data_IF_567841315242
#
_entry.id   IF_567841315242
#
_cell.length_a   1.000
_cell.length_b   1.000
_cell.length_c   1.000
_cell.angle_alpha   90.00
_cell.angle_beta   90.00
_cell.angle_gamma   90.00
#
_symmetry.space_group_name_H-M   'P 1'
#
loop_
_entity.id
_entity.type
_entity.pdbx_description
1 polymer ?
#
# COMPACT_ATOMS: atom_id res chain seq x y z
N UNK A 1 23.84 -7.21 6.08
CA UNK A 1 23.93 -5.85 5.88
C UNK A 1 24.10 -5.48 4.47
N UNK A 2 23.18 -5.66 3.19
CA UNK A 2 23.49 -5.09 2.25
C UNK A 2 23.12 -3.93 2.38
N UNK A 3 24.34 -3.08 1.40
CA UNK A 3 25.06 -1.59 1.53
C UNK A 3 23.28 -0.68 0.44
N UNK A 4 22.26 -0.23 1.14
CA UNK A 4 21.33 0.26 1.27
C UNK A 4 21.73 1.34 0.15
N UNK A 5 21.87 1.12 -1.33
CA UNK A 5 21.82 2.47 -2.06
C UNK A 5 20.98 3.42 -1.68
N UNK A 6 20.92 4.46 -1.53
CA UNK A 6 20.06 5.62 -0.90
C UNK A 6 19.67 6.42 -2.58
N UNK A 7 19.89 5.99 -3.36
CA UNK A 7 18.87 6.07 -4.49
C UNK A 7 18.00 5.29 -5.10
N UNK A 8 18.48 3.94 -3.89
CA UNK A 8 16.48 3.49 -4.73
C UNK A 8 15.82 3.15 -3.23
N UNK A 9 16.58 3.35 -2.38
CA UNK A 9 15.91 3.17 -0.33
C UNK A 9 15.85 4.65 -0.01
N UNK A 10 15.75 5.57 -0.56
CA UNK A 10 15.36 6.65 0.33
C UNK A 10 16.20 7.49 0.82
N UNK A 11 15.80 8.40 2.08
CA UNK A 11 14.21 9.15 2.20
C UNK A 11 14.36 9.74 0.68
N UNK A 12 12.99 9.92 0.26
CA UNK A 12 12.87 10.60 -1.11
C UNK A 12 11.66 11.79 -0.63
N UNK A 13 11.92 13.04 -1.75
CA UNK A 13 11.25 14.17 -1.04
C UNK A 13 10.23 14.87 -2.31
N UNK A 14 10.06 13.78 -2.83
CA UNK A 14 9.17 13.76 -3.76
C UNK A 14 8.48 12.88 -5.11
N UNK A 15 7.63 12.71 -5.85
CA UNK A 15 7.57 11.73 -6.97
C UNK A 15 8.08 11.38 -7.51
N UNK A 16 8.82 12.14 -8.42
CA UNK A 16 9.97 12.36 -9.31
C UNK A 16 11.22 11.28 -8.93
N UNK A 17 11.67 11.64 -7.76
CA UNK A 17 12.74 10.69 -6.97
C UNK A 17 12.48 9.24 -6.84
N UNK A 18 10.91 8.88 -6.41
CA UNK A 18 10.61 7.68 -6.78
C UNK A 18 10.52 6.93 -7.94
N UNK A 19 9.97 7.48 -8.74
CA UNK A 19 10.10 7.08 -10.05
C UNK A 19 11.71 6.78 -10.47
N UNK A 20 12.52 7.71 -10.67
CA UNK A 20 13.79 7.24 -10.93
C UNK A 20 14.12 6.03 -10.07
N UNK A 21 14.01 6.45 -8.27
CA UNK A 21 14.61 5.10 -7.60
C UNK A 21 13.96 3.65 -7.90
N UNK A 22 12.65 3.68 -8.37
CA UNK A 22 11.96 2.57 -8.96
C UNK A 22 12.68 1.93 -10.52
N UNK A 23 12.67 2.95 -10.91
CA UNK A 23 13.74 2.56 -13.12
C UNK A 23 15.12 1.85 -12.23
N UNK A 24 15.90 2.58 -11.42
CA UNK A 24 17.37 1.90 -11.17
C UNK A 24 16.91 0.76 -10.06
N UNK A 25 15.84 0.45 -9.63
CA UNK A 25 15.52 -0.71 -8.85
C UNK A 25 15.58 -1.68 -9.74
N UNK A 26 14.46 -1.73 -10.47
CA UNK A 26 14.55 -3.01 -12.09
C UNK A 26 15.62 -2.40 -13.11
N UNK A 27 16.90 -1.47 -13.37
CA UNK A 27 17.99 -1.54 -13.53
C UNK A 27 18.77 -2.79 -12.88
N UNK A 28 19.03 -2.38 -11.60
CA UNK A 28 19.94 -3.52 -11.07
C UNK A 28 19.41 -4.26 -10.94
N UNK A 29 18.24 -5.24 -10.70
CA UNK A 29 17.91 -6.08 -10.95
C UNK A 29 18.30 -7.13 -12.06
N UNK A 30 17.85 -6.51 -13.07
CA UNK A 30 17.88 -6.89 -13.78
C UNK A 30 19.78 -7.49 -14.73
N UNK A 31 20.02 -6.38 -14.48
CA UNK A 31 21.95 -6.49 -14.71
C UNK A 31 22.33 -7.22 -14.24
N UNK A 32 22.27 -7.75 -12.58
CA UNK A 32 22.81 -9.16 -11.74
C UNK A 32 22.03 -10.54 -12.33
N UNK A 33 20.66 -10.33 -13.21
CA UNK A 33 20.76 -11.32 -13.98
C UNK A 33 20.69 -11.79 -15.12
N UNK A 34 21.79 -10.77 -15.59
CA UNK A 34 22.97 -10.31 -16.82
C UNK A 34 21.74 -10.76 -17.70
N UNK A 35 20.29 -10.07 -17.87
CA UNK A 35 19.29 -10.05 -18.87
C UNK A 35 18.98 -8.78 -19.04
N UNK A 36 20.00 -8.01 -19.86
CA UNK A 36 19.40 -6.74 -20.70
C UNK A 36 17.88 -7.19 -21.36
N UNK A 37 17.16 -6.21 -20.47
CA UNK A 37 15.57 -6.15 -20.96
C UNK A 37 15.66 -4.40 -21.71
N UNK A 38 14.57 -4.54 -22.23
CA UNK A 38 14.07 -2.58 -22.82
C UNK A 38 13.17 -2.45 -21.74
N UNK A 39 12.33 -2.52 -20.85
CA UNK A 39 11.69 -2.26 -19.55
C UNK A 39 12.45 -1.13 -18.55
N UNK A 40 13.63 -1.90 -18.06
CA UNK A 40 14.22 -1.13 -16.80
C UNK A 40 14.49 -0.03 -17.91
N UNK A 41 15.20 0.02 -18.53
CA UNK A 41 15.49 1.37 -19.75
C UNK A 41 14.47 2.19 -19.96
N UNK A 42 12.96 1.95 -20.03
CA UNK A 42 12.05 2.47 -20.47
C UNK A 42 11.89 3.27 -19.18
N UNK A 43 11.74 2.20 -18.04
CA UNK A 43 11.54 3.15 -16.71
C UNK A 43 12.75 4.20 -16.12
N UNK A 44 13.89 3.84 -16.02
CA UNK A 44 14.82 4.77 -15.86
C UNK A 44 14.91 6.17 -16.59
N UNK A 45 13.59 6.14 -17.63
CA UNK A 45 13.45 7.52 -18.85
C UNK A 45 12.16 8.51 -18.62
N UNK A 46 11.56 7.13 -18.27
CA UNK A 46 10.10 8.08 -18.13
C UNK A 46 9.48 8.04 -16.69
N UNK A 47 9.78 6.90 -15.53
CA UNK A 47 8.81 6.72 -14.37
C UNK A 47 8.98 8.01 -13.19
N UNK A 48 9.89 8.89 -13.20
CA UNK A 48 9.77 10.03 -12.45
C UNK A 48 9.34 11.04 -13.27
N UNK A 49 9.38 11.26 -14.35
CA UNK A 49 8.88 12.27 -14.94
C UNK A 49 7.29 12.04 -15.13
N UNK A 50 7.05 11.00 -15.14
CA UNK A 50 5.27 10.49 -15.56
C UNK A 50 4.55 10.06 -13.86
N UNK A 51 5.37 10.51 -12.31
CA UNK A 51 4.82 10.29 -11.47
C UNK A 51 5.00 11.35 -10.59
N UNK A 52 5.76 12.55 -11.19
CA UNK A 52 6.56 13.84 -10.20
C UNK A 52 5.08 15.00 -9.71
N UNK A 53 4.08 14.77 -9.85
CA UNK A 53 3.03 15.64 -9.54
C UNK A 53 2.37 15.20 -8.36
N UNK A 54 3.07 14.83 -7.33
CA UNK A 54 2.85 13.99 -5.79
C UNK A 54 3.66 15.05 -4.95
N UNK A 55 3.49 15.38 -3.97
CA UNK A 55 4.01 15.67 -2.76
C UNK A 55 4.29 14.31 -1.77
N UNK A 56 5.17 14.61 -1.02
CA UNK A 56 5.56 13.17 -0.21
C UNK A 56 4.71 13.68 1.12
N UNK A 57 3.95 12.66 1.86
CA UNK A 57 3.38 12.03 2.48
C UNK A 57 4.24 10.95 3.48
N UNK A 58 3.81 11.30 4.71
CA UNK A 58 4.51 9.59 5.48
C UNK A 58 3.13 8.47 5.28
N UNK A 59 3.78 7.59 5.05
CA UNK A 59 3.05 6.41 4.20
C UNK A 59 3.57 5.40 4.78
N UNK A 60 2.41 4.08 5.67
CA UNK A 60 2.44 3.18 6.24
C UNK A 60 3.39 1.99 5.28
N UNK A 61 3.08 2.17 3.54
CA UNK A 61 3.73 1.10 2.53
C UNK A 61 3.32 -0.57 2.26
N UNK A 62 2.53 -0.42 3.41
CA UNK A 62 2.34 -1.76 3.75
C UNK A 62 0.49 -2.27 4.71
N UNK A 63 -0.27 -1.10 4.23
CA UNK A 63 -1.57 -1.04 4.93
C UNK A 63 -1.84 -2.38 3.85
N UNK A 64 -3.04 -3.26 4.99
CA UNK A 64 -2.91 -4.06 4.57
C UNK A 64 -4.21 -5.00 6.00
N UNK A 65 -5.14 -5.55 6.45
CA UNK A 65 -6.22 -6.13 6.84
C UNK A 65 -5.18 -6.18 8.36
N UNK A 66 -4.19 -7.43 8.19
CA UNK A 66 -3.49 -8.06 9.57
C UNK A 66 -2.72 -7.17 9.92
N UNK A 67 -2.47 -5.93 9.27
CA UNK A 67 -1.96 -4.88 9.95
C UNK A 67 -2.62 -3.93 10.69
N UNK A 68 -3.90 -4.17 10.76
CA UNK A 68 -4.90 -2.88 11.05
C UNK A 68 -5.67 -3.76 12.64
N UNK A 69 -5.71 -3.26 14.12
CA UNK A 69 -6.10 -3.95 15.26
C UNK A 69 -7.42 -3.11 15.01
N UNK A 70 -8.34 -4.22 15.76
CA UNK A 70 -9.78 -3.38 15.80
C UNK A 70 -10.02 -4.06 17.24
N UNK A 71 -11.16 -3.29 18.09
CA UNK A 71 -11.56 -3.88 19.61
C UNK A 71 -12.80 -3.90 19.42
N UNK A 72 -13.57 -4.70 20.02
CA UNK A 72 -15.30 -4.74 20.37
C UNK A 72 -15.35 -3.79 21.29
N UNK A 73 -16.19 -2.74 20.81
CA UNK A 73 -16.72 -1.80 21.60
C UNK A 73 -18.04 -2.45 22.38
N UNK A 74 -17.50 -2.72 23.78
CA UNK A 74 -18.80 -3.25 24.44
C UNK A 74 -19.91 -1.72 25.12
N UNK A 75 -20.97 -2.26 24.41
CA UNK A 75 -22.15 -1.27 24.98
C UNK A 75 -22.22 -1.15 26.36
N UNK A 76 -21.96 -0.55 27.35
CA UNK A 76 -22.20 -0.40 29.05
C UNK A 76 -23.89 0.02 28.77
N UNK A 77 -24.20 -0.44 27.95
CA UNK A 77 -25.69 -0.52 28.33
C UNK A 77 -26.96 -1.83 28.72
N UNK A 78 -26.20 -2.52 28.12
CA UNK A 78 -26.79 -4.10 28.72
C UNK A 78 -26.59 -4.15 30.38
N UNK A 79 -27.18 -3.24 31.46
CA UNK A 79 -27.67 -3.17 32.62
C UNK A 79 -29.10 -3.00 32.57
N UNK A 80 -29.75 -4.54 32.49
CA UNK A 80 -30.79 -4.94 32.64
C UNK A 80 -32.38 -4.74 32.25
N UNK A 81 -32.74 -5.13 30.44
CA UNK A 81 -34.22 -5.72 30.84
C UNK A 81 -33.98 -6.99 29.80
N UNK A 82 -34.51 -8.03 30.30
CA UNK A 82 -34.88 -9.45 29.47
C UNK A 82 -35.77 -9.50 28.57
N UNK A 83 -35.71 -8.78 27.22
CA UNK A 83 -36.95 -8.75 26.54
C UNK A 83 -37.31 -10.61 26.14
N UNK A 84 -38.56 -10.73 26.54
CA UNK A 84 -39.33 -11.90 26.57
C UNK A 84 -39.74 -11.12 24.91
N UNK A 85 -39.86 -11.68 23.88
CA UNK A 85 -40.47 -12.08 22.65
C UNK A 85 -39.40 -12.30 21.18
N UNK A 86 -39.01 -13.12 21.36
CA UNK A 86 -38.99 -14.15 19.86
C UNK A 86 -38.70 -13.94 18.51
N UNK A 87 -38.51 -12.44 18.38
CA UNK A 87 -36.94 -12.15 17.09
C UNK A 87 -35.75 -11.87 17.59
N UNK A 88 -34.82 -12.77 17.25
CA UNK A 88 -33.60 -12.31 17.09
C UNK A 88 -33.47 -10.75 16.11
N UNK A 89 -33.14 -10.30 16.90
CA UNK A 89 -32.57 -9.37 16.30
C UNK A 89 -30.57 -9.62 16.42
N UNK A 90 -30.52 -9.46 15.15
CA UNK A 90 -29.25 -9.34 15.17
C UNK A 90 -28.48 -8.66 15.72
N UNK A 91 -27.62 -8.89 16.79
CA UNK A 91 -26.83 -8.33 17.62
C UNK A 91 -25.76 -7.30 16.82
N UNK A 92 -26.47 -6.41 16.52
CA UNK A 92 -25.10 -5.35 15.63
C UNK A 92 -23.81 -5.08 16.92
N UNK A 93 -22.24 -5.62 16.21
CA UNK A 93 -21.35 -5.39 16.91
C UNK A 93 -20.38 -4.15 16.37
N UNK A 94 -20.25 -2.85 17.25
CA UNK A 94 -19.80 -1.76 16.89
C UNK A 94 -18.19 -1.94 17.26
N UNK A 95 -17.35 -2.19 16.31
CA UNK A 95 -15.66 -1.74 16.22
C UNK A 95 -15.04 -0.72 16.09
N UNK A 96 -13.55 -0.73 16.69
CA UNK A 96 -12.89 0.56 16.84
C UNK A 96 -11.55 0.20 16.57
N UNK A 97 -11.07 0.81 15.37
CA UNK A 97 -9.49 0.38 14.93
C UNK A 97 -8.79 1.37 16.37
N UNK A 98 -8.08 -0.28 17.05
CA UNK A 98 -7.06 0.40 18.52
C UNK A 98 -5.79 0.39 18.15
N UNK A 99 -5.39 0.07 16.54
CA UNK A 99 -3.96 0.55 16.31
C UNK A 99 -3.47 0.10 14.74
N UNK A 100 -2.28 0.61 14.01
CA UNK A 100 -2.22 0.17 13.28
C UNK A 100 -0.20 -0.02 13.96
N UNK A 101 0.44 -1.60 12.75
CA UNK A 101 1.08 -2.44 13.66
C UNK A 101 2.14 -2.54 12.22
N UNK A 102 3.47 -3.14 12.21
CA UNK A 102 3.96 -3.89 11.02
C UNK A 102 4.71 -2.01 10.05
N UNK A 103 5.47 -1.23 11.17
CA UNK A 103 6.30 0.03 9.95
C UNK A 103 7.44 -0.21 9.75
N UNK A 104 7.59 -1.52 8.90
CA UNK A 104 8.85 -1.46 8.65
C UNK A 104 9.14 -1.37 7.50
N UNK A 105 7.97 -0.98 6.30
CA UNK A 105 8.00 -0.34 5.09
C UNK A 105 7.40 1.18 4.98
N UNK A 106 7.51 1.81 6.80
CA UNK A 106 6.88 3.21 6.28
C UNK A 106 8.33 4.28 5.89
N UNK A 107 7.10 5.01 5.28
CA UNK A 107 8.70 6.20 5.05
C UNK A 107 8.01 7.33 4.23
N UNK A 108 8.56 8.26 3.89
CA UNK A 108 8.21 9.62 3.43
C UNK A 108 8.07 9.14 1.87
N UNK A 109 7.03 9.02 1.00
CA UNK A 109 6.40 8.38 -0.25
C UNK A 109 5.42 9.83 -0.63
N UNK A 110 5.14 9.75 -2.08
CA UNK A 110 4.00 10.19 -3.15
C UNK A 110 3.25 9.77 -2.11
N UNK A 111 1.99 11.04 -1.99
CA UNK A 111 0.32 10.79 -1.84
C UNK A 111 -0.14 9.59 -2.49
N UNK A 112 0.27 9.27 -3.69
CA UNK A 112 -0.52 7.82 -4.08
C UNK A 112 0.41 6.63 -3.79
N UNK A 113 1.24 6.65 -3.14
CA UNK A 113 2.15 5.30 -2.64
C UNK A 113 1.33 4.29 -1.69
N UNK A 114 0.50 4.57 -0.75
CA UNK A 114 -0.30 4.24 0.18
C UNK A 114 -1.14 3.19 -0.53
N UNK A 115 -1.91 4.37 -1.34
CA UNK A 115 -3.18 3.47 -2.12
C UNK A 115 -3.05 2.46 -3.30
N UNK A 116 -1.84 2.92 -3.91
CA UNK A 116 -0.63 2.34 -5.31
C UNK A 116 -0.61 0.44 -4.26
N UNK A 117 -0.27 0.22 -3.06
CA UNK A 117 0.90 -0.40 -2.26
C UNK A 117 -0.39 -1.58 -1.78
N UNK A 118 -0.95 -0.63 -1.04
CA UNK A 118 -2.44 -1.61 -0.63
C UNK A 118 -3.18 -1.96 -1.80
N UNK A 119 -3.16 -1.85 -2.98
CA UNK A 119 -4.10 -2.83 -3.71
C UNK A 119 -2.82 -3.22 -4.45
N UNK A 120 -1.66 -3.27 -4.37
CA UNK A 120 -1.03 -4.02 -5.61
C UNK A 120 -0.23 -5.33 -4.66
N UNK A 121 -0.64 -5.19 -3.60
CA UNK A 121 -0.48 -6.20 -2.50
C UNK A 121 -1.45 -6.87 -1.77
N UNK A 122 -3.00 -6.60 -2.83
CA UNK A 122 -4.29 -7.35 -2.32
C UNK A 122 -4.35 -8.55 -2.97
N UNK A 123 -5.04 -9.65 -1.68
CA UNK A 123 -4.88 -11.25 -1.72
C UNK A 123 -5.95 -11.21 -2.56
N UNK A 124 -6.44 -12.27 -3.54
CA UNK A 124 -7.23 -11.86 -4.38
C UNK A 124 -8.59 -12.90 -3.81
N UNK A 125 -8.93 -13.36 -2.18
CA UNK A 125 -10.38 -13.72 -1.81
C UNK A 125 -10.88 -12.76 -0.97
N UNK A 126 -10.58 -11.56 -0.78
CA UNK A 126 -11.10 -10.63 -0.04
C UNK A 126 -11.18 -9.30 -0.14
N UNK A 127 -12.53 -8.88 -0.35
CA UNK A 127 -13.01 -7.06 -0.89
C UNK A 127 -12.26 -6.31 -0.42
N UNK A 128 -11.11 -5.87 -0.29
CA UNK A 128 -9.79 -5.32 0.03
C UNK A 128 -9.87 -3.93 -0.58
N UNK A 129 -9.57 -4.77 -1.94
CA UNK A 129 -9.72 -3.13 -3.07
C UNK A 129 -10.85 -2.12 -3.00
N UNK A 130 -11.67 -3.21 -2.96
CA UNK A 130 -13.64 -1.97 -2.64
C UNK A 130 -13.30 -1.25 -1.32
N UNK A 131 -12.52 -1.84 -0.67
CA UNK A 131 -12.52 -1.12 1.25
C UNK A 131 -11.95 0.39 0.73
N UNK A 132 -10.41 -0.24 0.11
CA UNK A 132 -9.07 0.45 -0.37
C UNK A 132 -10.05 2.05 -1.46
N UNK A 133 -10.66 1.75 -2.43
CA UNK A 133 -10.97 2.50 -2.94
C UNK A 133 -12.00 3.36 -2.13
N UNK A 134 -12.78 3.13 -1.26
CA UNK A 134 -13.70 4.02 -0.27
C UNK A 134 -12.83 4.66 0.57
N UNK A 135 -11.87 4.41 1.20
CA UNK A 135 -11.40 5.19 2.57
C UNK A 135 -10.32 6.00 1.69
N UNK A 136 -9.69 5.67 0.42
CA UNK A 136 -8.48 6.62 -0.03
C UNK A 136 -8.88 6.73 -1.22
N UNK A 137 -7.97 8.29 -1.47
CA UNK A 137 -8.35 8.30 -3.12
C UNK A 137 -7.62 7.87 -3.86
N UNK A 138 -9.16 7.56 -4.86
CA UNK A 138 -7.86 6.52 -5.86
C UNK A 138 -7.17 7.47 -6.98
N UNK A 139 -5.68 6.94 -7.03
CA UNK A 139 -4.60 6.98 -8.25
C UNK A 139 -4.57 5.95 -8.77
N UNK A 140 -5.31 5.63 -9.94
CA UNK A 140 -5.61 4.68 -11.01
C UNK A 140 -4.59 4.94 -12.02
N UNK A 141 -3.49 5.83 -12.60
CA UNK A 141 -2.50 6.22 -13.41
C UNK A 141 -1.71 5.69 -12.67
N UNK A 142 -1.18 5.39 -11.59
CA UNK A 142 -0.25 5.60 -10.86
C UNK A 142 -0.13 4.38 -10.48
N UNK A 143 -1.49 3.65 -9.54
CA UNK A 143 -1.54 2.48 -9.18
C UNK A 143 -1.04 1.43 -10.82
N UNK A 144 -1.44 2.06 -11.90
CA UNK A 144 -1.29 0.92 -13.27
C UNK A 144 0.49 0.77 -13.19
N UNK A 145 1.05 1.56 -13.21
CA UNK A 145 2.16 1.96 -13.24
C UNK A 145 3.16 0.94 -12.25
N UNK A 146 2.72 1.54 -11.13
CA UNK A 146 3.57 0.17 -10.03
C UNK A 146 2.94 -0.89 -9.99
N UNK A 147 1.91 -1.07 -10.60
CA UNK A 147 1.74 -2.65 -10.97
C UNK A 147 2.58 -3.37 -12.17
N UNK A 148 2.88 -2.38 -12.87
CA UNK A 148 4.10 -2.81 -13.89
C UNK A 148 4.94 -2.87 -13.45
N UNK A 149 5.76 -2.06 -12.92
CA UNK A 149 7.36 -2.44 -11.76
C UNK A 149 7.13 -3.23 -11.18
N UNK A 150 6.29 -3.73 -10.07
CA UNK A 150 5.89 -4.50 -9.28
C UNK A 150 6.22 -6.07 -9.84
N UNK A 151 5.38 -6.00 -11.15
CA UNK A 151 5.74 -7.40 -11.52
C UNK A 151 7.09 -7.27 -12.20
N UNK A 152 7.26 -6.40 -13.18
CA UNK A 152 8.89 -6.64 -13.39
C UNK A 152 10.22 -6.78 -12.43
N UNK A 153 9.90 -6.50 -11.28
CA UNK A 153 10.17 -6.43 -9.84
C UNK A 153 9.97 -8.07 -9.01
N UNK A 154 9.15 -8.64 -9.93
CA UNK A 154 8.41 -9.78 -9.04
C UNK A 154 7.81 -9.74 -8.02
N UNK A 155 7.60 -8.85 -7.32
CA UNK A 155 6.86 -8.15 -6.06
C UNK A 155 5.68 -9.02 -5.92
N UNK A 156 4.98 -9.00 -6.73
CA UNK A 156 3.76 -9.55 -6.99
C UNK A 156 3.65 -10.93 -7.92
N UNK A 157 2.54 -11.64 -7.77
CA UNK A 157 2.40 -13.20 -8.57
C UNK A 157 1.14 -13.09 -9.24
#
# INVERSE_FOLDING_TARGET
MVDSDPRVNGPFRNAEEVGFALGLASQNFWDELGRPAWLPRFFTQHLGAALKDHEAKFSHGDVQMRNIMVEKVLDNSSSGEAELDGEETEKHHEYRVSGIVDWESAGWYPAYWEYASALARAHEEIDWPEHVGRMMRPYPLELSMILLVFQDLQLIY
#
